data_IF_691361642037
#
_entry.id   IF_691361642037
#
_cell.length_a   1.000
_cell.length_b   1.000
_cell.length_c   1.000
_cell.angle_alpha   90.00
_cell.angle_beta   90.00
_cell.angle_gamma   90.00
#
_symmetry.space_group_name_H-M   'P 1'
#
loop_
_entity.id
_entity.type
_entity.pdbx_description
1 polymer ?
#
# COMPACT_ATOMS: atom_id res chain seq x y z
N UNK A 1 4.52 72.70 -40.55
CA UNK A 1 5.14 71.66 -39.64
C UNK A 1 6.52 71.40 -39.81
N UNK A 2 7.13 71.74 -40.56
CA UNK A 2 8.86 71.26 -40.82
C UNK A 2 9.78 72.59 -39.98
N UNK A 3 9.28 73.41 -40.11
CA UNK A 3 9.74 74.09 -38.87
C UNK A 3 9.72 73.84 -37.52
N UNK A 4 8.78 73.41 -37.02
CA UNK A 4 8.45 72.64 -35.62
C UNK A 4 9.17 71.60 -35.24
N UNK A 5 9.20 70.39 -36.59
CA UNK A 5 9.92 69.22 -36.79
C UNK A 5 11.26 69.51 -36.30
N UNK A 6 12.03 70.65 -37.23
CA UNK A 6 13.65 71.27 -37.36
C UNK A 6 13.79 71.78 -36.10
N UNK A 7 13.02 72.89 -35.19
CA UNK A 7 13.49 73.05 -33.94
C UNK A 7 13.14 72.18 -33.23
N UNK A 8 12.27 70.84 -32.61
CA UNK A 8 12.22 69.65 -32.19
C UNK A 8 13.55 68.86 -32.33
N UNK A 9 13.77 68.58 -33.03
CA UNK A 9 14.71 67.27 -33.20
C UNK A 9 15.77 67.72 -33.74
N UNK A 10 15.64 68.86 -34.66
CA UNK A 10 17.26 68.94 -34.76
C UNK A 10 18.46 69.93 -34.32
N UNK A 11 17.44 70.81 -33.56
CA UNK A 11 17.84 71.69 -32.20
C UNK A 11 17.51 71.59 -31.16
N UNK A 12 16.24 71.27 -30.24
CA UNK A 12 16.55 70.87 -28.93
C UNK A 12 17.23 68.89 -28.48
N UNK A 13 16.79 68.46 -29.53
CA UNK A 13 16.67 66.92 -28.87
C UNK A 13 17.71 66.84 -29.23
N UNK A 14 18.73 66.72 -30.50
CA UNK A 14 19.77 66.98 -31.11
C UNK A 14 20.42 67.29 -29.81
N UNK A 15 20.64 68.88 -29.55
CA UNK A 15 21.46 69.40 -28.16
C UNK A 15 21.31 68.62 -27.04
N UNK A 16 20.49 68.20 -26.49
CA UNK A 16 20.47 67.14 -25.18
C UNK A 16 21.08 65.88 -24.86
N UNK A 17 21.02 64.97 -26.72
CA UNK A 17 21.53 63.70 -26.86
C UNK A 17 23.13 63.88 -26.71
N UNK A 18 23.35 65.36 -27.41
CA UNK A 18 24.98 65.42 -27.31
C UNK A 18 25.60 65.78 -25.92
N UNK A 19 25.16 66.49 -25.42
CA UNK A 19 24.92 66.55 -23.51
C UNK A 19 24.90 65.03 -23.03
N UNK A 20 24.20 64.57 -23.27
CA UNK A 20 23.82 63.58 -22.54
C UNK A 20 25.31 62.29 -22.84
N UNK A 21 25.34 62.46 -24.10
CA UNK A 21 26.89 61.07 -24.79
C UNK A 21 28.06 62.07 -23.68
N UNK A 22 28.29 63.45 -23.69
CA UNK A 22 29.30 63.91 -23.12
C UNK A 22 29.57 64.09 -21.61
N UNK A 23 28.07 63.27 -21.03
CA UNK A 23 28.15 62.96 -19.28
C UNK A 23 29.25 61.54 -19.26
N UNK A 24 29.95 62.20 -17.94
CA UNK A 24 31.55 61.16 -17.60
C UNK A 24 30.40 60.32 -16.73
N UNK A 25 30.77 59.13 -17.67
CA UNK A 25 30.34 57.69 -16.74
C UNK A 25 30.08 56.54 -18.26
N UNK A 26 30.21 56.84 -19.46
CA UNK A 26 30.20 56.26 -20.68
C UNK A 26 31.74 55.76 -20.63
N UNK A 27 31.69 54.44 -20.77
CA UNK A 27 33.37 53.45 -21.06
C UNK A 27 33.21 54.45 -22.45
N UNK A 28 33.35 55.47 -23.44
CA UNK A 28 33.57 56.04 -24.65
C UNK A 28 35.33 56.46 -25.01
N UNK A 29 35.97 55.85 -25.66
CA UNK A 29 37.52 55.69 -26.29
C UNK A 29 37.34 57.24 -27.33
N UNK A 30 36.83 57.94 -26.89
CA UNK A 30 36.63 59.51 -27.98
C UNK A 30 37.48 60.43 -27.06
N UNK A 31 38.23 60.46 -27.18
CA UNK A 31 39.25 61.45 -27.36
C UNK A 31 38.61 62.92 -27.01
N UNK A 32 38.16 63.28 -25.82
CA UNK A 32 38.05 64.46 -25.98
C UNK A 32 38.62 65.82 -26.54
N UNK A 33 37.83 65.91 -28.21
CA UNK A 33 39.01 67.45 -28.61
C UNK A 33 39.55 68.28 -27.13
N UNK A 34 41.02 68.45 -27.58
CA UNK A 34 41.42 69.32 -26.72
C UNK A 34 40.64 70.85 -26.93
N UNK A 35 39.74 71.48 -25.62
CA UNK A 35 38.97 72.70 -26.22
C UNK A 35 39.65 73.33 -25.53
N UNK A 36 40.20 74.35 -26.40
CA UNK A 36 41.20 75.70 -25.46
C UNK A 36 40.83 76.28 -25.45
N UNK A 37 40.87 76.80 -23.91
CA UNK A 37 39.50 77.32 -23.06
C UNK A 37 39.10 78.82 -24.48
N UNK A 38 37.95 78.81 -24.03
CA UNK A 38 37.64 79.86 -24.96
C UNK A 38 36.84 81.41 -24.08
N UNK A 39 37.29 82.19 -24.58
CA UNK A 39 37.49 83.31 -23.66
C UNK A 39 36.04 84.28 -23.99
N UNK A 40 35.20 84.49 -23.37
CA UNK A 40 33.82 85.23 -23.48
C UNK A 40 34.13 86.67 -22.84
N UNK A 41 33.77 87.82 -23.21
CA UNK A 41 34.02 89.15 -22.75
C UNK A 41 32.52 89.44 -22.40
N UNK A 42 32.01 89.63 -21.10
CA UNK A 42 30.44 90.00 -20.64
C UNK A 42 30.59 91.03 -20.79
N UNK A 43 29.51 92.19 -21.32
CA UNK A 43 29.32 93.53 -20.46
C UNK A 43 28.49 93.58 -19.14
N UNK A 44 28.89 93.41 -18.28
CA UNK A 44 27.84 93.58 -16.85
C UNK A 44 27.42 94.91 -16.69
N UNK A 45 26.28 95.07 -16.01
CA UNK A 45 25.70 96.18 -15.72
C UNK A 45 25.36 96.26 -14.40
N UNK A 46 25.51 96.41 -12.89
CA UNK A 46 25.54 96.11 -11.66
C UNK A 46 24.16 96.44 -11.25
N UNK A 47 23.14 95.64 -10.70
CA UNK A 47 21.70 96.29 -10.50
C UNK A 47 22.20 97.14 -9.04
N UNK A 48 22.91 98.03 -8.71
CA UNK A 48 22.78 98.92 -7.16
C UNK A 48 21.65 99.74 -7.07
N UNK A 49 21.06 99.44 -5.90
CA UNK A 49 20.17 100.78 -5.25
C UNK A 49 20.43 101.93 -4.79
N UNK A 50 21.51 102.43 -5.88
CA UNK A 50 22.03 103.65 -5.08
C UNK A 50 21.51 104.89 -6.35
N UNK A 51 22.19 106.46 -5.70
CA UNK A 51 21.53 107.81 -6.88
C UNK A 51 22.37 107.70 -8.11
N UNK A 52 23.73 107.14 -8.44
CA UNK A 52 24.16 107.38 -9.18
C UNK A 52 24.08 106.31 -10.67
N UNK A 53 24.44 106.45 -11.78
CA UNK A 53 23.89 106.07 -12.68
C UNK A 53 25.05 104.73 -12.74
N UNK A 54 24.48 103.33 -13.18
CA UNK A 54 25.75 102.03 -13.18
C UNK A 54 26.83 102.23 -13.88
N UNK A 55 27.97 102.16 -13.20
CA UNK A 55 29.02 101.57 -13.82
C UNK A 55 29.20 100.75 -14.65
N UNK A 56 29.33 100.36 -16.00
CA UNK A 56 29.15 99.19 -16.43
C UNK A 56 31.07 98.61 -16.64
N UNK A 57 30.85 97.31 -16.26
CA UNK A 57 31.75 96.12 -16.32
C UNK A 57 32.05 95.46 -17.27
N UNK A 58 33.02 95.75 -17.59
CA UNK A 58 33.35 94.07 -18.92
C UNK A 58 34.21 93.08 -18.02
N UNK A 59 33.83 91.72 -18.03
CA UNK A 59 34.05 90.65 -17.47
C UNK A 59 34.29 89.43 -18.17
N UNK A 60 35.91 89.27 -18.16
CA UNK A 60 36.17 88.30 -18.70
C UNK A 60 35.62 86.67 -18.24
N UNK A 61 34.94 85.83 -18.72
CA UNK A 61 35.17 84.34 -18.76
C UNK A 61 35.93 83.91 -19.15
N UNK A 62 36.75 82.65 -18.83
CA UNK A 62 37.22 81.56 -18.81
C UNK A 62 37.08 80.40 -18.00
N UNK A 63 36.68 79.56 -18.78
CA UNK A 63 36.50 78.12 -18.68
C UNK A 63 37.79 77.47 -17.93
N UNK A 64 37.65 76.76 -17.01
CA UNK A 64 38.69 76.69 -15.70
C UNK A 64 39.33 75.33 -16.98
N UNK A 65 40.95 74.75 -16.74
CA UNK A 65 41.07 73.68 -17.61
C UNK A 65 41.23 72.44 -16.10
N UNK A 66 40.00 71.25 -16.49
CA UNK A 66 39.71 70.05 -15.61
C UNK A 66 41.05 69.14 -15.63
N UNK A 67 41.06 69.15 -14.67
CA UNK A 67 42.03 67.85 -14.63
C UNK A 67 41.17 66.37 -15.12
N UNK A 68 41.63 65.54 -15.75
CA UNK A 68 41.02 64.21 -16.03
C UNK A 68 41.05 63.08 -15.43
N UNK A 69 41.89 63.31 -14.26
CA UNK A 69 42.14 62.15 -13.33
C UNK A 69 41.05 62.46 -12.20
N UNK A 70 40.84 63.68 -11.94
CA UNK A 70 39.81 64.09 -10.54
C UNK A 70 39.35 63.46 -10.52
N UNK A 71 38.52 63.41 -9.59
CA UNK A 71 37.44 62.19 -8.34
C UNK A 71 36.40 63.15 -8.87
N UNK A 72 34.81 62.52 -8.98
CA UNK A 72 33.65 63.09 -8.34
C UNK A 72 33.48 63.79 -7.38
N UNK A 73 33.79 65.03 -7.47
CA UNK A 73 32.89 66.05 -6.22
C UNK A 73 32.36 65.84 -5.59
N UNK A 74 30.78 65.44 -5.57
CA UNK A 74 29.82 65.60 -5.63
C UNK A 74 28.98 63.95 -5.17
N UNK A 75 28.63 63.70 -4.15
CA UNK A 75 28.00 62.54 -3.85
C UNK A 75 25.88 63.32 -4.58
N UNK A 76 25.72 62.15 -4.70
CA UNK A 76 23.99 62.12 -5.10
C UNK A 76 23.31 62.10 -4.22
N UNK A 77 22.13 62.81 -3.83
CA UNK A 77 21.16 62.98 -2.61
C UNK A 77 19.74 62.47 -3.40
N UNK A 78 19.16 61.43 -3.42
CA UNK A 78 17.83 61.15 -3.90
C UNK A 78 16.76 61.34 -2.80
N UNK A 79 16.30 62.98 -3.79
CA UNK A 79 15.06 63.49 -3.52
C UNK A 79 13.86 62.33 -3.59
N UNK A 80 12.29 62.25 -2.04
CA UNK A 80 11.38 62.22 -2.98
C UNK A 80 10.34 63.12 -4.22
N UNK A 81 9.96 62.22 -5.28
CA UNK A 81 9.41 63.02 -5.99
C UNK A 81 8.35 64.40 -5.52
N UNK A 82 8.85 65.39 -6.26
CA UNK A 82 8.02 66.40 -6.20
C UNK A 82 6.18 65.82 -6.28
N UNK A 83 5.52 66.42 -5.41
CA UNK A 83 3.49 66.18 -6.05
C UNK A 83 4.06 66.95 -7.19
N UNK A 84 3.10 67.09 -8.16
CA UNK A 84 3.02 67.50 -9.33
C UNK A 84 1.92 68.00 -9.73
N UNK A 85 1.59 69.27 -9.82
CA UNK A 85 0.39 70.53 -9.99
C UNK A 85 -0.43 70.39 -9.10
N UNK A 86 -1.63 71.10 -9.26
CA UNK A 86 -2.87 71.14 -8.50
C UNK A 86 -3.37 70.01 -9.34
N UNK A 87 -4.62 69.35 -9.12
CA UNK A 87 -4.99 67.90 -10.09
C UNK A 87 -6.22 68.20 -10.98
N UNK A 88 -5.77 68.61 -12.03
CA UNK A 88 -6.44 68.38 -13.17
C UNK A 88 -8.39 68.25 -13.19
N UNK A 89 -8.62 69.02 -13.19
CA UNK A 89 -10.05 68.78 -13.33
C UNK A 89 -11.24 67.53 -13.80
N UNK A 90 -11.51 66.89 -13.01
CA UNK A 90 -12.14 65.66 -13.70
C UNK A 90 -13.68 65.97 -14.07
N UNK A 91 -13.56 65.97 -15.19
CA UNK A 91 -14.78 66.92 -15.86
C UNK A 91 -15.97 65.09 -15.74
N UNK A 92 -16.65 64.63 -14.96
CA UNK A 92 -17.60 63.59 -14.72
C UNK A 92 -18.52 64.16 -15.58
N UNK A 93 -19.52 62.79 -15.47
CA UNK A 93 -21.15 63.18 -15.79
C UNK A 93 -21.45 63.35 -14.24
N UNK A 94 -22.90 64.19 -14.18
CA UNK A 94 -23.39 64.10 -12.94
C UNK A 94 -23.77 62.65 -12.25
N UNK A 95 -23.65 62.39 -11.07
CA UNK A 95 -23.54 61.19 -10.60
C UNK A 95 -25.21 60.79 -10.53
N UNK A 96 -25.50 59.69 -11.53
CA UNK A 96 -26.52 58.65 -11.21
C UNK A 96 -26.46 57.92 -10.06
N UNK A 97 -27.49 58.09 -9.54
CA UNK A 97 -27.96 57.09 -8.08
C UNK A 97 -28.42 56.29 -8.67
N UNK A 98 -27.80 55.08 -7.83
CA UNK A 98 -27.79 53.83 -8.02
C UNK A 98 -29.06 53.27 -7.61
N UNK A 99 -29.99 52.28 -7.88
CA UNK A 99 -30.83 51.43 -7.41
C UNK A 99 -30.83 50.94 -6.27
N UNK A 100 -30.95 50.70 -5.31
CA UNK A 100 -31.33 49.48 -4.14
C UNK A 100 -30.90 48.00 -4.70
N UNK A 101 -31.58 47.75 -5.63
CA UNK A 101 -31.70 46.48 -6.87
C UNK A 101 -30.12 46.41 -7.15
N UNK A 102 -29.58 47.28 -7.72
CA UNK A 102 -28.16 47.40 -8.22
C UNK A 102 -27.66 47.24 -6.94
N UNK A 103 -27.37 47.58 -5.81
CA UNK A 103 -26.27 47.66 -4.98
C UNK A 103 -26.16 46.15 -4.19
N UNK A 104 -27.83 45.88 -4.08
CA UNK A 104 -27.78 44.28 -3.42
C UNK A 104 -26.94 43.55 -4.44
N UNK A 105 -27.79 43.47 -5.88
CA UNK A 105 -26.77 42.21 -6.75
C UNK A 105 -25.35 42.56 -6.51
N UNK A 106 -24.88 43.55 -6.40
CA UNK A 106 -23.34 43.81 -5.95
C UNK A 106 -22.82 43.96 -4.73
N UNK A 107 -23.46 43.01 -3.65
CA UNK A 107 -23.30 42.59 -2.17
C UNK A 107 -22.27 41.44 -1.94
N UNK A 108 -21.32 41.28 -2.38
CA UNK A 108 -20.70 40.60 -1.94
C UNK A 108 -20.24 39.69 -0.93
N UNK A 109 -20.67 38.41 -1.01
CA UNK A 109 -20.88 37.78 0.59
C UNK A 109 -19.10 37.76 1.24
N UNK A 110 -19.10 37.65 2.30
CA UNK A 110 -17.44 37.73 3.33
C UNK A 110 -16.98 36.35 2.58
N UNK A 111 -15.44 36.13 2.83
CA UNK A 111 -14.80 35.16 2.24
C UNK A 111 -15.14 34.01 3.83
N UNK A 112 -15.53 33.32 4.01
CA UNK A 112 -15.41 32.55 5.19
C UNK A 112 -14.26 31.46 4.45
N UNK A 113 -13.04 31.52 5.25
CA UNK A 113 -12.23 30.11 4.75
C UNK A 113 -12.27 28.74 6.55
N UNK A 114 -12.66 27.78 5.35
CA UNK A 114 -12.39 26.46 6.58
C UNK A 114 -10.65 26.10 6.94
N UNK A 115 -9.70 26.62 6.52
CA UNK A 115 -8.35 26.47 6.97
C UNK A 115 -7.84 27.83 7.42
N UNK A 116 -8.59 29.05 7.60
CA UNK A 116 -7.78 30.62 7.80
C UNK A 116 -8.95 31.30 8.92
N UNK A 117 -8.65 31.76 9.99
CA UNK A 117 -9.33 32.94 10.91
C UNK A 117 -8.07 33.81 11.28
N UNK A 118 -7.52 34.42 10.49
CA UNK A 118 -6.00 35.18 11.13
C UNK A 118 -6.14 36.32 12.42
N UNK A 119 -7.95 37.28 12.26
CA UNK A 119 -8.06 37.18 13.59
C UNK A 119 -9.79 37.12 14.12
N UNK A 120 -9.02 35.21 14.34
CA UNK A 120 -9.88 34.45 15.62
C UNK A 120 -11.15 34.94 15.27
N UNK A 121 -11.89 35.58 14.62
CA UNK A 121 -13.77 35.75 14.80
C UNK A 121 -14.31 33.95 15.30
N UNK A 122 -15.35 34.44 16.16
CA UNK A 122 -16.38 33.30 16.27
C UNK A 122 -17.33 33.75 15.05
N UNK A 123 -17.12 32.38 14.23
CA UNK A 123 -18.35 31.91 13.31
C UNK A 123 -18.82 31.03 13.44
N UNK A 124 -20.51 30.94 13.54
CA UNK A 124 -21.18 29.76 13.69
C UNK A 124 -20.95 28.40 12.58
N UNK A 125 -21.46 28.02 12.94
CA UNK A 125 -20.73 26.25 12.10
C UNK A 125 -21.48 26.32 10.90
N UNK A 126 -22.73 26.89 10.70
CA UNK A 126 -23.62 26.86 9.43
C UNK A 126 -22.84 27.61 8.62
N UNK A 127 -22.10 28.60 8.89
CA UNK A 127 -21.15 29.65 7.78
C UNK A 127 -20.13 28.85 7.70
N UNK A 128 -19.75 28.18 8.05
CA UNK A 128 -18.06 27.40 8.07
C UNK A 128 -18.35 26.17 7.09
N UNK A 129 -19.54 25.51 7.24
CA UNK A 129 -19.94 24.19 6.76
C UNK A 129 -21.03 24.52 5.23
N UNK A 130 -21.17 25.72 5.01
CA UNK A 130 -22.10 26.31 4.03
C UNK A 130 -21.33 25.94 2.78
N UNK A 131 -19.96 26.65 3.01
CA UNK A 131 -19.02 26.33 1.49
C UNK A 131 -19.18 24.52 0.81
N UNK A 132 -19.00 23.90 2.46
CA UNK A 132 -18.78 22.66 1.92
C UNK A 132 -19.98 22.20 0.84
N UNK A 133 -19.58 21.82 -0.47
CA UNK A 133 -20.38 21.85 -1.67
C UNK A 133 -20.60 20.21 -1.76
N UNK A 134 -19.84 19.55 -0.59
CA UNK A 134 -19.96 17.72 -0.49
C UNK A 134 -21.58 17.77 -0.26
N UNK A 135 -22.55 18.49 0.50
CA UNK A 135 -23.92 18.43 1.04
C UNK A 135 -24.70 19.23 -0.63
N UNK A 136 -24.38 19.17 -1.53
CA UNK A 136 -24.81 19.37 -2.90
C UNK A 136 -24.40 18.19 -4.33
N UNK A 137 -23.45 17.48 -3.41
CA UNK A 137 -22.93 16.34 -4.23
C UNK A 137 -24.05 15.17 -4.01
N UNK A 138 -24.84 14.80 -4.90
CA UNK A 138 -25.82 14.16 -5.10
C UNK A 138 -25.49 12.21 -5.89
N UNK A 139 -24.45 12.00 -4.66
CA UNK A 139 -24.22 10.96 -4.89
C UNK A 139 -25.13 9.77 -6.07
N UNK A 140 -25.42 9.45 -7.22
CA UNK A 140 -26.25 9.05 -8.21
C UNK A 140 -25.05 7.10 -8.68
N UNK A 141 -25.66 6.01 -7.76
CA UNK A 141 -25.36 4.95 -7.90
C UNK A 141 -25.64 3.88 -9.28
N UNK A 142 -24.61 4.03 -10.55
CA UNK A 142 -24.96 3.24 -11.60
C UNK A 142 -25.73 1.91 -11.82
N UNK A 143 -26.62 1.59 -12.79
CA UNK A 143 -27.30 0.29 -12.55
C UNK A 143 -26.32 -0.55 -12.78
N UNK A 144 -25.22 -0.67 -13.31
CA UNK A 144 -24.34 -1.27 -13.75
C UNK A 144 -23.39 -2.46 -12.54
N UNK A 145 -23.68 -1.86 -11.31
CA UNK A 145 -23.38 -2.22 -10.30
C UNK A 145 -23.98 -3.20 -9.94
N UNK A 146 -25.45 -3.20 -10.45
CA UNK A 146 -26.17 -3.92 -9.80
C UNK A 146 -26.48 -5.64 -10.93
N UNK A 147 -26.42 -5.34 -12.33
CA UNK A 147 -25.91 -6.24 -13.46
C UNK A 147 -24.63 -7.03 -12.94
N UNK A 148 -23.43 -6.01 -12.52
CA UNK A 148 -22.37 -7.17 -12.65
C UNK A 148 -22.40 -7.59 -11.28
N UNK A 149 -23.21 -7.55 -10.17
CA UNK A 149 -23.52 -8.27 -8.87
C UNK A 149 -24.64 -9.08 -9.58
N UNK A 150 -25.38 -9.28 -9.92
CA UNK A 150 -26.47 -10.32 -10.43
C UNK A 150 -25.05 -11.25 -11.19
N UNK A 151 -24.44 -11.05 -12.06
CA UNK A 151 -23.54 -11.83 -13.10
C UNK A 151 -22.44 -12.50 -12.36
N UNK A 152 -22.23 -11.73 -11.19
CA UNK A 152 -21.19 -12.33 -10.23
C UNK A 152 -22.10 -13.63 -9.57
N UNK A 153 -23.59 -13.19 -9.12
CA UNK A 153 -24.03 -14.16 -8.32
C UNK A 153 -24.28 -15.53 -8.82
N UNK A 154 -24.83 -15.29 -10.56
CA UNK A 154 -25.12 -16.22 -11.50
C UNK A 154 -23.75 -17.66 -11.83
N UNK A 155 -22.48 -16.88 -11.80
CA UNK A 155 -21.64 -17.37 -11.99
C UNK A 155 -21.06 -17.95 -10.87
N UNK A 156 -21.46 -18.06 -9.37
CA UNK A 156 -20.95 -18.47 -8.62
C UNK A 156 -21.95 -19.76 -8.37
N UNK A 157 -22.92 -19.52 -8.65
CA UNK A 157 -24.07 -20.73 -8.64
C UNK A 157 -23.62 -21.69 -9.33
N UNK A 158 -23.52 -21.29 -11.03
CA UNK A 158 -23.28 -22.05 -11.49
C UNK A 158 -21.80 -23.01 -11.73
N UNK A 159 -20.83 -22.41 -10.99
CA UNK A 159 -19.77 -23.22 -10.50
C UNK A 159 -19.82 -24.38 -9.05
N UNK A 160 -20.77 -23.70 -8.46
CA UNK A 160 -21.28 -24.72 -7.32
C UNK A 160 -21.95 -26.00 -7.80
N UNK A 161 -23.05 -25.45 -8.96
CA UNK A 161 -23.30 -26.98 -9.30
C UNK A 161 -22.63 -27.74 -10.34
N UNK A 162 -21.35 -27.13 -10.81
CA UNK A 162 -20.84 -28.13 -11.43
C UNK A 162 -19.50 -28.84 -10.45
N UNK A 163 -19.03 -28.32 -9.64
CA UNK A 163 -18.41 -28.77 -8.30
C UNK A 163 -19.14 -29.76 -7.51
N UNK A 164 -20.66 -29.54 -7.36
CA UNK A 164 -21.46 -30.67 -6.77
C UNK A 164 -21.27 -32.08 -7.67
N UNK A 165 -21.57 -31.72 -9.09
CA UNK A 165 -22.01 -32.71 -9.70
C UNK A 165 -20.07 -33.36 -10.07
N UNK A 166 -19.06 -32.67 -9.98
CA UNK A 166 -17.95 -33.71 -10.27
C UNK A 166 -17.85 -34.06 -8.75
N UNK A 167 -18.32 -33.85 -7.64
CA UNK A 167 -17.85 -34.26 -6.47
C UNK A 167 -18.56 -35.66 -6.19
N UNK A 168 -19.95 -35.83 -6.87
CA UNK A 168 -20.88 -36.72 -7.00
C UNK A 168 -20.61 -37.87 -7.90
N UNK A 169 -20.09 -37.49 -8.91
CA UNK A 169 -19.21 -38.33 -10.06
C UNK A 169 -18.31 -39.25 -9.44
N UNK A 170 -17.72 -38.01 -8.54
CA UNK A 170 -16.23 -38.81 -8.00
C UNK A 170 -16.71 -40.23 -7.14
N UNK A 171 -17.71 -39.79 -5.98
CA UNK A 171 -18.10 -40.35 -5.51
C UNK A 171 -18.57 -41.69 -6.12
N UNK A 172 -19.69 -41.40 -7.26
CA UNK A 172 -19.92 -42.69 -7.59
C UNK A 172 -18.68 -43.75 -8.44
N UNK A 173 -17.66 -42.84 -8.78
CA UNK A 173 -16.64 -43.67 -9.50
C UNK A 173 -15.64 -44.10 -8.24
N UNK A 174 -15.49 -43.57 -7.56
CA UNK A 174 -14.85 -44.34 -6.46
C UNK A 174 -16.05 -45.33 -5.72
N UNK A 175 -17.45 -45.46 -5.30
CA UNK A 175 -18.11 -46.64 -5.36
C UNK A 175 -17.67 -47.60 -5.83
N UNK A 176 -18.18 -47.68 -7.13
CA UNK A 176 -17.89 -48.15 -8.18
C UNK A 176 -16.44 -48.83 -8.23
N UNK A 177 -15.30 -48.22 -7.87
CA UNK A 177 -14.02 -48.77 -8.09
C UNK A 177 -14.06 -50.00 -6.52
N UNK A 178 -14.44 -49.10 -5.33
CA UNK A 178 -14.43 -50.22 -4.20
C UNK A 178 -15.51 -51.32 -4.47
N UNK A 179 -16.31 -51.48 -5.22
CA UNK A 179 -17.13 -52.58 -5.39
C UNK A 179 -16.41 -53.97 -6.13
N UNK A 180 -16.08 -53.12 -7.18
CA UNK A 180 -14.99 -54.34 -8.11
C UNK A 180 -13.55 -54.64 -7.64
N UNK A 181 -13.08 -53.76 -6.85
CA UNK A 181 -12.44 -54.15 -5.64
C UNK A 181 -12.25 -55.05 -5.12
N UNK A 182 -13.87 -55.08 -4.16
CA UNK A 182 -14.95 -56.18 -3.02
C UNK A 182 -14.53 -57.70 -3.91
N UNK A 183 -15.37 -57.24 -5.58
CA UNK A 183 -15.58 -58.70 -6.46
C UNK A 183 -14.11 -59.12 -6.80
N UNK A 184 -13.19 -58.42 -7.26
CA UNK A 184 -11.88 -58.86 -7.41
C UNK A 184 -11.43 -60.11 -6.12
N UNK A 185 -11.44 -59.29 -4.55
CA UNK A 185 -11.03 -60.54 -3.53
C UNK A 185 -11.79 -61.11 -3.10
N UNK A 186 -12.93 -61.28 -3.72
CA UNK A 186 -13.92 -62.25 -3.41
C UNK A 186 -13.77 -63.70 -4.51
N UNK A 187 -13.80 -62.46 -5.54
CA UNK A 187 -13.08 -63.86 -6.45
C UNK A 187 -11.62 -64.86 -6.35
N UNK A 188 -10.68 -64.07 -5.49
CA UNK A 188 -9.84 -64.52 -5.29
C UNK A 188 -9.45 -65.53 -4.10
N UNK A 189 -10.31 -65.15 -3.03
CA UNK A 189 -10.57 -65.73 -1.64
C UNK A 189 -11.74 -67.11 -2.12
N UNK A 190 -12.26 -67.36 -2.89
CA UNK A 190 -13.13 -68.27 -3.83
C UNK A 190 -12.05 -69.33 -4.68
N UNK A 191 -10.89 -68.55 -5.49
CA UNK A 191 -9.71 -69.28 -5.77
C UNK A 191 -9.18 -69.98 -4.96
N UNK A 192 -8.98 -69.15 -3.71
CA UNK A 192 -7.73 -69.42 -2.70
C UNK A 192 -8.67 -70.60 -2.37
N UNK A 193 -9.83 -70.78 -1.39
CA UNK A 193 -10.80 -71.75 -1.26
C UNK A 193 -10.86 -73.10 -1.75
N UNK A 194 -10.79 -73.08 -2.83
CA UNK A 194 -10.68 -73.85 -4.39
C UNK A 194 -9.36 -74.96 -4.36
N UNK A 195 -8.67 -73.68 -4.04
CA UNK A 195 -7.10 -74.79 -4.49
C UNK A 195 -7.18 -75.20 -2.85
N UNK A 196 -7.77 -74.75 -1.82
CA UNK A 196 -7.39 -75.64 -0.78
C UNK A 196 -8.46 -76.74 -0.30
N UNK A 197 -9.17 -76.83 -0.96
CA UNK A 197 -10.29 -77.70 -1.12
C UNK A 197 -9.50 -78.56 -2.16
N UNK A 198 -8.95 -78.71 -3.22
CA UNK A 198 -8.24 -79.56 -4.43
C UNK A 198 -7.09 -79.63 -3.76
N UNK A 199 -6.03 -79.20 -2.43
CA UNK A 199 -5.34 -79.67 -1.89
C UNK A 199 -5.77 -80.60 -0.66
N UNK A 200 -6.75 -80.55 0.00
CA UNK A 200 -7.50 -81.26 0.70
C UNK A 200 -7.68 -82.36 0.21
N UNK A 201 -8.14 -82.51 -1.26
CA UNK A 201 -9.28 -83.57 -1.82
C UNK A 201 -7.40 -84.40 -2.06
N UNK A 202 -6.57 -83.68 -2.71
CA UNK A 202 -5.57 -84.42 -3.18
C UNK A 202 -4.98 -85.11 -1.58
N UNK A 203 -4.98 -84.32 -0.35
CA UNK A 203 -4.80 -84.85 0.63
C UNK A 203 -5.48 -86.13 1.07
N UNK A 204 -6.63 -85.77 0.64
CA UNK A 204 -7.63 -87.10 1.50
C UNK A 204 -7.58 -88.06 0.64
N UNK A 205 -7.11 -88.17 -0.89
CA UNK A 205 -6.50 -89.03 -1.74
C UNK A 205 -5.43 -89.69 -1.38
N UNK A 206 -4.64 -89.08 -1.36
CA UNK A 206 -3.49 -89.58 -0.56
C UNK A 206 -3.18 -90.11 0.70
N UNK A 207 -4.29 -89.37 1.77
CA UNK A 207 -4.53 -90.03 3.07
C UNK A 207 -5.66 -91.37 2.68
N UNK A 208 -6.19 -91.73 2.02
CA UNK A 208 -7.01 -92.67 1.85
C UNK A 208 -6.65 -93.82 1.26
N UNK A 209 -5.57 -93.73 0.10
CA UNK A 209 -4.39 -94.30 -0.04
C UNK A 209 -3.28 -94.89 0.64
N UNK A 210 -2.69 -93.91 1.81
CA UNK A 210 -2.10 -94.13 2.84
C UNK A 210 -2.76 -94.72 3.87
N UNK A 211 -4.35 -95.04 3.82
CA UNK A 211 -5.61 -95.48 4.93
C UNK A 211 -5.73 -96.85 4.36
N UNK A 212 -5.45 -96.84 2.57
CA UNK A 212 -5.71 -98.89 2.39
C UNK A 212 -4.78 -99.20 2.05
N UNK A 213 -3.52 -98.88 1.62
CA UNK A 213 -2.41 -99.51 1.62
C UNK A 213 -2.12 -99.57 3.79
N UNK A 214 -2.12 -99.04 4.21
CA UNK A 214 -2.10 -99.24 5.61
C UNK A 214 -3.41 -100.11 6.17
N UNK A 215 -4.60 -100.47 5.13
CA UNK A 215 -5.28 -101.57 5.62
C UNK A 215 -5.26 -102.99 4.88
N UNK A 216 -4.69 -102.87 3.63
CA UNK A 216 -3.70 -103.97 2.87
C UNK A 216 -2.37 -104.18 3.80
N UNK A 217 -1.38 -103.40 4.66
CA UNK A 217 -0.54 -103.25 5.43
C UNK A 217 -0.92 -103.99 6.57
N UNK A 218 -2.34 -103.33 7.20
CA UNK A 218 -2.92 -103.79 8.36
C UNK A 218 -3.03 -105.44 8.05
N UNK A 219 -3.66 -105.59 6.70
CA UNK A 219 -4.27 -107.13 6.40
C UNK A 219 -2.70 -108.27 6.37
N UNK A 220 -1.35 -107.61 5.70
CA UNK A 220 -0.19 -108.01 5.79
C UNK A 220 0.16 -108.47 7.24
N UNK A 221 0.03 -107.12 7.85
CA UNK A 221 0.55 -107.06 9.54
C UNK A 221 -0.28 -108.01 10.15
N UNK A 222 -1.94 -108.16 9.71
CA UNK A 222 -2.41 -108.89 10.70
C UNK A 222 -2.24 -110.46 10.36
N UNK A 223 -1.41 -110.75 8.82
CA UNK A 223 -0.81 -111.72 8.59
C UNK A 223 0.41 -112.23 9.24
N UNK A 224 1.13 -110.87 9.86
CA UNK A 224 2.55 -111.37 10.48
C UNK A 224 2.49 -110.54 11.59
N UNK A 225 1.90 -110.28 12.61
CA UNK A 225 1.11 -109.82 13.81
C UNK A 225 0.55 -110.90 14.82
N UNK A 226 -0.03 -111.59 13.97
CA UNK A 226 -0.81 -113.16 14.44
C UNK A 226 0.39 -114.14 14.62
N UNK A 227 2.12 -113.67 14.04
CA UNK A 227 2.72 -114.95 13.68
C UNK A 227 3.82 -114.11 14.61
N UNK A 228 4.42 -112.59 15.28
CA UNK A 228 5.43 -112.32 16.39
C UNK A 228 4.34 -110.94 17.12
N UNK A 229 3.75 -111.94 17.93
CA UNK A 229 3.78 -110.91 19.87
C UNK A 229 3.47 -108.97 19.78
N UNK A 230 2.28 -109.43 19.94
CA UNK A 230 1.74 -108.10 19.96
C UNK A 230 2.63 -107.58 21.84
N UNK A 231 2.51 -106.13 21.49
CA UNK A 231 3.11 -105.10 22.32
C UNK A 231 2.57 -103.89 22.22
N UNK A 232 1.09 -103.74 23.31
CA UNK A 232 0.39 -102.45 23.78
C UNK A 232 2.09 -101.27 23.91
N UNK A 233 2.08 -100.11 23.37
CA UNK A 233 3.25 -99.07 23.03
C UNK A 233 2.33 -97.52 22.22
N UNK A 234 1.97 -97.60 21.12
CA UNK A 234 1.51 -96.39 20.70
C UNK A 234 -0.11 -95.65 20.74
N UNK A 235 -0.43 -95.41 22.09
CA UNK A 235 -1.27 -95.01 22.20
C UNK A 235 -1.57 -93.72 22.72
N UNK A 236 0.14 -93.34 23.46
CA UNK A 236 0.31 -92.56 24.68
C UNK A 236 0.67 -90.84 24.18
N UNK A 237 0.99 -91.03 23.40
CA UNK A 237 2.20 -89.74 22.78
C UNK A 237 0.67 -88.76 21.98
N UNK A 238 0.08 -89.36 21.13
CA UNK A 238 -1.02 -88.24 20.45
C UNK A 238 -1.88 -87.52 20.69
N UNK A 239 -2.09 -88.23 22.53
CA UNK A 239 -3.34 -87.14 23.24
C UNK A 239 -3.09 -86.33 24.06
N UNK A 240 -1.48 -85.79 23.91
CA UNK A 240 -0.60 -84.92 24.89
C UNK A 240 -0.32 -83.26 24.30
N UNK A 241 -0.45 -83.66 23.16
CA UNK A 241 -0.16 -81.97 22.13
C UNK A 241 -1.57 -81.23 21.76
N UNK A 242 -3.30 -81.97 21.80
CA UNK A 242 -4.10 -81.42 21.91
C UNK A 242 -5.23 -80.47 23.14
N UNK A 243 -4.30 -80.62 23.98
CA UNK A 243 -5.20 -79.86 24.89
C UNK A 243 -4.20 -78.69 25.39
N UNK A 244 -3.79 -77.70 24.91
CA UNK A 244 -2.99 -76.47 24.81
C UNK A 244 -3.92 -75.53 24.66
N UNK A 245 -4.70 -74.87 25.82
CA UNK A 245 -5.69 -73.66 25.20
C UNK A 245 -5.34 -72.62 25.59
N UNK A 246 -5.81 -71.52 24.53
CA UNK A 246 -4.73 -69.96 24.88
C UNK A 246 -5.38 -69.38 26.30
N UNK A 247 -6.12 -70.17 27.03
CA UNK A 247 -5.62 -68.95 28.15
C UNK A 247 -4.40 -69.30 28.97
N UNK A 248 -3.68 -70.36 28.73
CA UNK A 248 -2.80 -71.05 29.49
C UNK A 248 -1.08 -70.03 28.36
N UNK A 249 -1.56 -69.51 27.33
CA UNK A 249 -1.03 -68.64 26.85
C UNK A 249 -0.38 -67.10 27.15
N UNK A 250 -1.64 -66.56 27.62
CA UNK A 250 -2.14 -65.47 28.53
C UNK A 250 -1.17 -65.59 29.82
N UNK A 251 -1.79 -66.65 30.56
CA UNK A 251 -0.84 -66.83 32.41
C UNK A 251 0.59 -66.82 31.97
N UNK A 252 0.92 -67.24 30.84
CA UNK A 252 2.78 -67.03 30.79
C UNK A 252 3.43 -65.73 30.05
N UNK A 253 2.48 -63.92 30.09
CA UNK A 253 2.81 -63.50 30.14
C UNK A 253 3.59 -62.79 28.91
N UNK A 254 3.47 -63.51 27.65
CA UNK A 254 3.97 -62.95 26.23
C UNK A 254 2.89 -61.72 25.93
N UNK A 255 3.71 -60.22 26.27
CA UNK A 255 3.03 -58.91 26.00
C UNK A 255 2.84 -58.50 24.57
N UNK A 256 1.88 -58.70 24.06
CA UNK A 256 1.86 -57.78 22.49
C UNK A 256 2.48 -56.42 23.23
N UNK A 257 3.23 -55.89 22.60
CA UNK A 257 4.11 -54.59 22.45
C UNK A 257 2.99 -53.51 21.57
N UNK A 258 2.23 -53.36 22.11
CA UNK A 258 2.05 -51.80 21.74
C UNK A 258 2.49 -51.10 22.31
N UNK A 259 3.20 -50.19 21.07
CA UNK A 259 4.76 -49.63 21.07
C UNK A 259 4.50 -48.22 21.27
N UNK A 260 3.49 -47.59 22.25
CA UNK A 260 3.39 -46.64 22.56
C UNK A 260 3.49 -46.05 23.64
N UNK A 261 4.90 -45.49 24.74
CA UNK A 261 4.44 -44.88 25.78
C UNK A 261 3.14 -43.71 26.30
N UNK A 262 2.55 -43.14 27.38
CA UNK A 262 1.18 -42.85 27.09
C UNK A 262 1.84 -40.92 27.38
N UNK A 263 1.99 -40.20 26.53
CA UNK A 263 2.58 -39.06 26.19
C UNK A 263 1.42 -37.84 26.77
N UNK A 264 1.51 -37.20 27.89
CA UNK A 264 0.23 -36.05 28.23
C UNK A 264 0.11 -35.52 27.41
N UNK A 265 -1.30 -35.23 27.60
CA UNK A 265 -2.51 -34.95 26.65
C UNK A 265 -1.94 -33.51 26.28
N UNK A 266 -1.44 -32.65 27.29
CA UNK A 266 -1.46 -31.27 27.31
C UNK A 266 -0.25 -30.59 26.44
N UNK A 267 0.80 -31.30 26.34
CA UNK A 267 1.85 -31.58 25.56
C UNK A 267 1.95 -31.38 23.86
N UNK A 268 0.52 -32.23 23.51
CA UNK A 268 0.19 -32.04 22.13
C UNK A 268 -1.15 -30.69 21.49
N UNK A 269 -1.16 -30.05 22.65
CA UNK A 269 -2.69 -28.78 22.56
C UNK A 269 -1.58 -27.36 22.81
N UNK A 270 -0.50 -27.50 22.92
CA UNK A 270 0.69 -26.31 23.00
C UNK A 270 0.54 -25.78 21.20
N UNK A 271 0.33 -24.80 21.09
CA UNK A 271 0.26 -24.29 19.60
C UNK A 271 1.86 -23.97 19.28
N UNK A 272 2.78 -24.31 19.83
CA UNK A 272 3.69 -22.88 19.36
C UNK A 272 4.82 -24.08 18.66
N UNK A 273 4.44 -24.40 17.02
CA UNK A 273 4.99 -25.09 16.45
C UNK A 273 5.31 -24.34 15.44
N UNK A 274 4.76 -23.65 14.81
CA UNK A 274 5.03 -23.92 13.28
C UNK A 274 5.17 -22.27 13.42
N UNK A 275 4.93 -21.07 13.68
CA UNK A 275 4.67 -19.74 13.54
C UNK A 275 5.58 -19.10 14.48
N UNK A 276 6.29 -19.69 15.43
CA UNK A 276 7.58 -18.82 16.19
C UNK A 276 9.19 -18.75 15.47
N UNK A 277 9.45 -18.58 13.93
CA UNK A 277 10.47 -18.42 13.37
C UNK A 277 10.92 -18.02 12.25
N UNK A 278 9.64 -17.74 11.44
CA UNK A 278 9.69 -17.08 10.13
C UNK A 278 8.96 -15.91 10.02
N UNK A 279 9.96 -15.27 10.14
CA UNK A 279 9.82 -13.57 10.15
C UNK A 279 10.54 -13.09 9.02
N UNK A 280 9.98 -11.69 7.90
CA UNK A 280 11.11 -11.12 7.34
C UNK A 280 12.51 -10.52 8.07
N UNK A 281 13.29 -10.45 7.76
CA UNK A 281 14.49 -9.51 8.32
C UNK A 281 13.94 -7.99 8.32
N UNK A 282 13.04 -7.70 7.90
CA UNK A 282 12.22 -6.35 8.14
C UNK A 282 10.98 -6.52 9.56
N UNK A 283 11.00 -7.33 9.88
CA UNK A 283 9.71 -8.03 11.03
C UNK A 283 10.34 -7.43 12.52
N UNK A 284 9.94 -6.48 13.21
CA UNK A 284 10.35 -6.67 14.37
C UNK A 284 10.01 -7.78 15.53
N UNK A 285 9.96 -8.85 15.20
CA UNK A 285 10.03 -10.15 15.92
C UNK A 285 10.32 -10.27 17.39
N UNK A 286 11.82 -9.10 17.72
CA UNK A 286 13.03 -9.89 19.10
C UNK A 286 12.48 -10.66 19.69
N UNK A 287 11.21 -10.77 20.41
CA UNK A 287 10.54 -11.26 21.78
C UNK A 287 9.67 -11.90 21.54
N UNK A 288 9.92 -13.41 22.28
CA UNK A 288 8.49 -14.33 22.28
C UNK A 288 7.35 -13.54 22.97
N UNK A 289 7.60 -12.86 23.82
CA UNK A 289 6.28 -11.94 24.31
C UNK A 289 6.09 -10.83 24.40
N UNK A 290 4.87 -10.56 24.44
CA UNK A 290 4.78 -8.85 24.60
C UNK A 290 5.09 -8.55 26.00
N UNK A 291 5.64 -7.35 25.76
CA UNK A 291 6.15 -6.23 27.28
C UNK A 291 5.27 -6.19 28.31
N UNK A 292 4.39 -5.87 27.78
CA UNK A 292 3.11 -5.89 29.14
C UNK A 292 2.09 -6.95 28.51
N UNK A 293 1.60 -7.92 30.02
CA UNK A 293 0.63 -9.44 29.75
C UNK A 293 -0.68 -8.69 30.32
N UNK A 294 -1.25 -7.62 29.08
CA UNK A 294 -2.41 -7.11 29.43
C UNK A 294 -3.19 -8.24 29.28
N UNK A 295 -3.91 -8.66 30.15
CA UNK A 295 -5.48 -9.79 29.79
C UNK A 295 -6.19 -8.84 29.14
N UNK A 296 -6.65 -9.06 27.98
CA UNK A 296 -7.58 -8.45 27.18
C UNK A 296 -8.88 -8.60 27.20
N UNK A 297 -9.32 -9.58 28.61
CA UNK A 297 -10.58 -10.18 28.60
C UNK A 297 -10.67 -10.41 30.05
N UNK A 298 -10.01 -9.47 31.05
CA UNK A 298 -10.24 -9.43 33.06
C UNK A 298 -10.31 -7.91 33.13
N UNK A 299 -11.54 -7.21 32.15
CA UNK A 299 -11.52 -5.98 32.41
C UNK A 299 -12.79 -6.84 33.77
N UNK A 300 -12.71 -6.57 34.91
CA UNK A 300 -13.23 -6.92 35.97
C UNK A 300 -15.01 -7.27 35.86
N UNK A 301 -15.58 -8.06 35.84
CA UNK A 301 -16.89 -8.46 35.43
C UNK A 301 -17.18 -9.23 36.54
N UNK A 302 -18.72 -8.61 36.98
CA UNK A 302 -18.83 -9.41 38.56
C UNK A 302 -19.58 -10.44 38.37
N UNK A 303 -19.50 -11.46 38.45
CA UNK A 303 -20.61 -12.86 38.51
C UNK A 303 -21.07 -12.11 39.42
N UNK A 304 -22.36 -12.79 38.96
CA UNK A 304 -23.40 -12.93 40.17
C UNK A 304 -23.56 -14.51 40.83
N UNK A 305 -23.92 -14.32 41.97
CA UNK A 305 -23.87 -15.48 42.61
C UNK A 305 -25.23 -16.24 42.48
N UNK A 306 -25.47 -17.08 41.52
CA UNK A 306 -26.31 -18.18 41.68
C UNK A 306 -26.36 -18.82 42.84
N UNK A 307 -26.97 -18.69 44.09
CA UNK A 307 -27.33 -19.46 44.97
C UNK A 307 -27.53 -20.60 44.74
N UNK A 308 -26.82 -21.75 44.43
CA UNK A 308 -27.28 -23.10 44.97
C UNK A 308 -26.52 -23.96 45.93
#
# INVERSE_FOLDING_TARGET
>A
MEEKIVRTHDTHISKEIANKIQQPGTLSLIKKPEILPTKEYIKYTPIQRGKNPPEQRIIEIIDEKVDPLDVPKFKYKKVAPRQVTEPVPILHEPPKKLTKQQMDEFNIPPCISNWKNNRGYTISLDKRVAVDRRNLQKDEINERHAEFAEALYLAEKAAQEENEKRVEMKKRIEMAKKERNEEEMRQLALAMRKLREEEEDEQFDEEKEKRDKARDERRREREEFYRKAGLKGLEKEMEREKRRDVAESIALGKKIDSKDLMFDQRLFNQGDGLNSGFGEEDEYNVYDEVLFKATPNQQYKPKELTDE
#
